data_IF_016531298671
#
_entry.id   IF_016531298671
#
_cell.length_a   1.000
_cell.length_b   1.000
_cell.length_c   1.000
_cell.angle_alpha   90.00
_cell.angle_beta   90.00
_cell.angle_gamma   90.00
#
_symmetry.space_group_name_H-M   'P 1'
#
loop_
_entity.id
_entity.type
_entity.pdbx_description
1 polymer ?
#
# COMPACT_ATOMS: atom_id res chain seq x y z
N UNK A 1 -8.97 -4.79 -6.12
CA UNK A 1 -8.06 -4.97 -7.24
C UNK A 1 -7.02 -6.37 -6.52
N UNK A 2 -5.85 -6.13 -7.31
CA UNK A 2 -4.90 -6.90 -6.95
C UNK A 2 -3.69 -6.05 -6.38
N UNK A 3 -3.95 -5.22 -6.21
CA UNK A 3 -2.62 -4.42 -6.05
C UNK A 3 -3.27 -3.22 -5.03
N UNK A 4 -2.96 -2.70 -4.05
CA UNK A 4 -3.39 -1.33 -3.42
C UNK A 4 -1.99 -0.74 -2.74
N UNK A 5 -2.18 0.17 -2.83
CA UNK A 5 -1.37 1.21 -2.62
C UNK A 5 -2.29 2.13 -2.07
N UNK A 6 -1.28 2.59 -0.27
CA UNK A 6 -1.71 3.62 0.93
C UNK A 6 -0.88 4.31 1.49
N UNK A 7 -1.51 5.38 1.16
CA UNK A 7 -0.87 6.59 1.20
C UNK A 7 0.80 6.58 0.45
N UNK A 8 1.24 8.02 0.58
CA UNK A 8 1.94 8.09 -0.67
C UNK A 8 1.10 8.43 -2.03
N UNK A 9 2.02 8.48 -3.07
CA UNK A 9 1.75 8.97 -4.61
C UNK A 9 1.61 7.67 -5.05
N UNK A 10 0.48 7.30 -5.73
CA UNK A 10 0.30 6.17 -6.38
C UNK A 10 0.88 6.46 -8.19
N UNK A 11 2.11 5.42 -8.34
CA UNK A 11 2.61 5.59 -9.50
C UNK A 11 1.46 5.29 -10.70
N UNK A 12 1.12 5.33 -11.73
CA UNK A 12 0.36 4.55 -12.84
C UNK A 12 1.51 3.29 -13.50
N UNK A 13 0.39 1.95 -13.67
CA UNK A 13 1.29 1.05 -14.45
C UNK A 13 1.61 0.96 -15.74
N UNK A 14 2.15 2.55 -16.40
CA UNK A 14 2.93 2.40 -17.45
C UNK A 14 2.66 1.70 -18.57
N UNK A 15 3.68 0.93 -19.49
CA UNK A 15 3.48 0.10 -20.07
C UNK A 15 2.65 -1.00 -19.93
N UNK A 16 2.24 -1.43 -18.92
CA UNK A 16 1.27 -2.73 -18.52
C UNK A 16 0.10 -2.50 -18.42
N UNK A 17 0.16 -0.89 -18.09
CA UNK A 17 -1.80 -0.41 -18.86
C UNK A 17 -2.63 -0.64 -17.54
N UNK A 18 -3.72 -0.14 -17.59
CA UNK A 18 -5.01 0.38 -16.29
C UNK A 18 -4.82 -1.02 -15.52
N UNK A 19 -5.21 -2.43 -16.03
CA UNK A 19 -5.21 -3.09 -15.65
C UNK A 19 -4.12 -3.64 -14.65
N UNK A 20 -3.08 -2.93 -14.52
CA UNK A 20 -1.78 -3.38 -13.60
C UNK A 20 -1.48 -2.13 -12.38
N UNK A 21 -2.64 -1.03 -13.11
CA UNK A 21 -2.39 0.22 -11.78
C UNK A 21 -2.89 -0.32 -10.29
N UNK A 22 -2.40 0.13 -9.18
CA UNK A 22 -2.66 0.27 -7.86
C UNK A 22 -4.02 0.97 -7.15
N UNK A 23 -5.05 0.13 -7.11
CA UNK A 23 -6.24 0.91 -6.41
C UNK A 23 -4.89 1.98 -5.09
N UNK A 24 -5.54 3.31 -5.19
CA UNK A 24 -4.75 4.35 -3.95
C UNK A 24 -6.16 4.46 -2.88
N UNK A 25 -5.67 4.39 -1.60
CA UNK A 25 -6.09 4.58 -0.50
C UNK A 25 -5.51 5.51 0.33
N UNK A 26 -6.14 7.27 -0.16
CA UNK A 26 -4.93 8.41 0.97
C UNK A 26 -5.12 8.25 1.93
N UNK A 27 -6.27 7.91 2.62
CA UNK A 27 -6.56 8.27 4.35
C UNK A 27 -6.81 6.81 4.76
N UNK A 28 -6.29 6.13 5.01
CA UNK A 28 -6.69 4.51 5.74
C UNK A 28 -7.03 4.97 7.29
N UNK A 29 -8.78 4.41 6.50
CA UNK A 29 -9.78 4.13 7.68
C UNK A 29 -10.76 5.34 7.37
N UNK A 30 -10.27 6.37 7.42
CA UNK A 30 -11.61 7.28 6.41
C UNK A 30 -12.42 6.48 5.28
N UNK A 31 -14.01 6.68 4.90
CA UNK A 31 -14.72 6.70 4.23
C UNK A 31 -14.19 6.83 2.75
N UNK A 32 -13.80 5.85 1.68
CA UNK A 32 -13.05 6.43 0.73
C UNK A 32 -14.89 6.49 -0.51
N UNK A 33 -14.82 8.05 -0.91
CA UNK A 33 -16.00 8.29 -1.10
C UNK A 33 -15.62 8.02 -3.10
N UNK A 34 -14.49 6.86 -3.50
CA UNK A 34 -15.00 6.06 -4.53
C UNK A 34 -15.45 5.00 -4.71
N UNK A 35 -15.54 4.28 -3.43
CA UNK A 35 -16.15 2.87 -3.24
C UNK A 35 -17.37 2.87 -2.61
N UNK A 36 -18.34 4.50 -2.65
CA UNK A 36 -19.61 4.74 -2.69
C UNK A 36 -20.64 5.50 -4.11
N UNK A 37 -21.77 4.91 -4.19
CA UNK A 37 -22.17 6.21 -4.69
C UNK A 37 -22.01 7.41 -4.25
N UNK A 38 -22.58 8.76 -4.43
CA UNK A 38 -22.89 9.95 -3.99
C UNK A 38 -23.86 9.75 -2.43
N UNK A 39 -23.82 10.58 -2.09
CA UNK A 39 -25.10 10.04 -0.61
C UNK A 39 -26.47 10.93 -1.35
N UNK A 40 -26.08 11.44 -2.65
CA UNK A 40 -27.91 12.15 -3.11
C UNK A 40 -28.31 10.75 -4.21
N UNK A 41 -27.36 10.05 -4.38
CA UNK A 41 -27.61 9.24 -5.53
C UNK A 41 -27.94 7.58 -4.86
N UNK A 42 -29.58 7.07 -4.38
CA UNK A 42 -30.06 5.83 -4.31
C UNK A 42 -29.50 4.91 -4.99
N UNK A 43 -29.38 3.37 -4.71
CA UNK A 43 -28.40 2.18 -4.97
C UNK A 43 -29.42 1.97 -6.43
N UNK A 44 -30.69 2.09 -6.64
CA UNK A 44 -31.83 2.13 -7.43
C UNK A 44 -31.21 2.67 -8.39
N UNK A 45 -31.09 4.13 -8.44
CA UNK A 45 -30.82 5.62 -9.30
C UNK A 45 -28.93 4.96 -9.82
N UNK A 46 -28.03 4.59 -8.92
CA UNK A 46 -26.98 4.18 -9.57
C UNK A 46 -26.97 3.21 -10.41
N UNK A 47 -27.36 2.27 -10.18
CA UNK A 47 -27.79 0.83 -11.24
C UNK A 47 -28.45 1.42 -12.16
N UNK A 48 -29.60 2.16 -12.38
CA UNK A 48 -29.76 2.30 -13.71
C UNK A 48 -28.83 3.69 -14.52
N UNK A 49 -28.22 3.97 -14.11
CA UNK A 49 -26.43 5.09 -14.68
C UNK A 49 -25.86 4.36 -14.97
N UNK A 50 -25.55 3.44 -14.66
CA UNK A 50 -24.48 2.75 -14.98
C UNK A 50 -25.08 1.58 -15.95
N UNK A 51 -26.40 0.95 -15.95
CA UNK A 51 -26.84 0.47 -17.30
C UNK A 51 -27.24 1.09 -18.43
N UNK A 52 -26.98 2.66 -18.11
CA UNK A 52 -27.15 3.44 -19.78
C UNK A 52 -25.95 3.85 -19.64
N UNK A 53 -24.91 3.90 -19.18
CA UNK A 53 -23.28 4.30 -19.20
C UNK A 53 -22.79 3.06 -20.34
N UNK A 54 -23.10 1.60 -19.89
CA UNK A 54 -22.41 0.23 -20.48
C UNK A 54 -23.54 0.31 -21.91
N UNK A 55 -24.71 0.75 -22.33
CA UNK A 55 -25.36 0.93 -23.38
C UNK A 55 -24.58 2.12 -24.39
N UNK A 56 -24.52 3.20 -23.48
CA UNK A 56 -23.99 4.23 -24.18
C UNK A 56 -22.37 3.55 -25.13
N UNK A 57 -21.36 3.17 -24.08
CA UNK A 57 -20.04 2.32 -24.27
C UNK A 57 -20.16 1.66 -25.31
N UNK A 58 -21.40 0.15 -25.70
CA UNK A 58 -21.49 -0.05 -26.60
C UNK A 58 -21.96 0.33 -28.16
N UNK A 59 -22.57 1.40 -27.82
CA UNK A 59 -22.86 2.23 -29.27
C UNK A 59 -21.74 2.87 -29.52
N UNK A 60 -20.57 3.89 -28.37
CA UNK A 60 -19.53 4.23 -29.10
C UNK A 60 -18.80 3.40 -29.31
N UNK A 61 -18.58 2.31 -29.28
CA UNK A 61 -17.36 1.17 -29.89
C UNK A 61 -17.32 1.65 -31.29
N UNK A 62 -18.41 1.84 -32.23
CA UNK A 62 -18.11 1.79 -33.74
C UNK A 62 -17.43 3.45 -33.75
N UNK A 63 -17.12 4.06 -33.10
CA UNK A 63 -16.45 5.33 -33.25
C UNK A 63 -15.14 5.36 -32.73
N UNK A 64 -14.63 4.69 -31.66
CA UNK A 64 -13.21 4.44 -31.36
C UNK A 64 -12.40 3.64 -31.49
N UNK A 65 -11.11 3.35 -31.09
CA UNK A 65 -10.49 2.24 -31.16
C UNK A 65 -11.05 1.20 -30.47
N UNK A 66 -11.39 -0.05 -31.25
CA UNK A 66 -12.43 -1.11 -29.93
C UNK A 66 -11.01 -1.73 -28.78
N UNK A 67 -9.58 -1.00 -28.92
CA UNK A 67 -9.30 -1.92 -27.75
C UNK A 67 -9.37 -0.88 -25.93
N UNK A 68 -9.46 0.40 -27.03
CA UNK A 68 -9.79 2.26 -25.66
C UNK A 68 -11.00 1.31 -25.48
N UNK A 69 -12.07 1.16 -26.24
CA UNK A 69 -13.27 1.02 -25.57
C UNK A 69 -13.38 -0.12 -24.72
N UNK A 70 -13.05 -1.08 -24.97
CA UNK A 70 -12.86 -2.42 -24.38
C UNK A 70 -12.45 -2.18 -22.61
N UNK A 71 -11.45 -1.31 -22.66
CA UNK A 71 -10.46 -1.04 -21.57
C UNK A 71 -11.12 -0.30 -20.60
N UNK A 72 -11.99 0.61 -21.60
CA UNK A 72 -12.72 1.63 -20.25
C UNK A 72 -14.41 0.65 -20.02
N UNK A 73 -14.67 0.15 -20.93
CA UNK A 73 -15.93 -1.41 -20.35
C UNK A 73 -15.38 -2.10 -19.15
N UNK A 74 -13.72 -2.71 -19.30
CA UNK A 74 -13.49 -3.31 -17.98
C UNK A 74 -13.24 -2.57 -17.20
N UNK A 75 -12.24 -1.31 -16.66
CA UNK A 75 -12.32 -0.54 -15.74
C UNK A 75 -13.38 -0.27 -15.17
N UNK A 76 -14.94 0.09 -15.69
CA UNK A 76 -15.88 0.29 -15.20
C UNK A 76 -16.66 -0.74 -14.63
N UNK A 77 -16.45 -1.81 -14.99
CA UNK A 77 -16.88 -3.32 -14.74
C UNK A 77 -16.23 -3.39 -13.61
N UNK A 78 -14.90 -3.55 -13.09
CA UNK A 78 -13.85 -3.60 -12.10
C UNK A 78 -14.55 -2.89 -10.56
N UNK A 79 -14.80 -1.25 -11.18
CA UNK A 79 -15.29 -0.81 -10.45
C UNK A 79 -16.83 -0.92 -9.71
N UNK A 80 -17.48 -1.43 -10.36
CA UNK A 80 -18.94 -1.66 -10.00
C UNK A 80 -19.22 -2.75 -9.00
N UNK A 81 -18.11 -3.87 -9.62
CA UNK A 81 -18.03 -4.66 -8.94
C UNK A 81 -17.37 -4.95 -7.21
N UNK A 82 -16.00 -4.05 -7.35
CA UNK A 82 -15.53 -3.66 -6.21
C UNK A 82 -16.47 -2.74 -5.13
N UNK A 83 -16.89 -1.77 -6.02
CA UNK A 83 -18.43 -1.36 -5.21
C UNK A 83 -19.50 -2.18 -4.51
N UNK A 84 -19.57 -3.32 -5.02
CA UNK A 84 -20.98 -4.29 -4.97
C UNK A 84 -20.22 -5.15 -4.17
N UNK A 85 -18.51 -5.19 -3.34
CA UNK A 85 -17.79 -6.28 -3.33
C UNK A 85 -18.02 -6.77 -1.38
N UNK A 86 -18.18 -7.70 -0.98
CA UNK A 86 -18.32 -7.49 0.61
C UNK A 86 -17.21 -7.16 1.25
N UNK A 87 -15.78 -7.56 0.47
CA UNK A 87 -14.37 -7.72 1.06
C UNK A 87 -14.56 -5.78 1.19
N UNK A 88 -15.39 -4.59 0.46
CA UNK A 88 -15.37 -3.29 1.12
C UNK A 88 -15.08 -3.54 2.55
N UNK A 89 -15.86 -4.08 3.34
CA UNK A 89 -16.09 -4.06 4.75
C UNK A 89 -13.94 -3.99 5.20
N UNK A 90 -13.30 -4.66 4.32
CA UNK A 90 -12.10 -4.24 4.94
C UNK A 90 -11.06 -3.49 4.88
N UNK A 91 -11.88 -2.65 4.72
CA UNK A 91 -11.21 -0.97 4.56
C UNK A 91 -11.99 0.10 5.19
N UNK A 92 -12.82 -0.73 6.33
CA UNK A 92 -13.27 0.36 7.37
C UNK A 92 -12.63 -0.04 8.82
N UNK A 93 -11.84 0.71 9.27
CA UNK A 93 -11.48 0.64 10.22
C UNK A 93 -12.41 0.96 11.56
N UNK A 94 -13.52 1.28 11.48
CA UNK A 94 -14.20 1.71 12.18
C UNK A 94 -14.88 0.98 13.74
N UNK A 95 -14.76 -0.36 12.92
CA UNK A 95 -14.89 -1.52 13.82
C UNK A 95 -14.03 -2.40 14.75
N UNK A 96 -13.02 -1.89 14.29
CA UNK A 96 -11.37 -2.52 15.00
C UNK A 96 -11.88 -2.40 16.33
N UNK A 97 -11.11 -3.37 17.75
CA UNK A 97 -10.75 -2.93 18.91
C UNK A 97 -10.47 -1.94 19.27
N UNK A 98 -10.01 -0.92 19.64
CA UNK A 98 -9.53 -0.12 20.13
C UNK A 98 -7.77 -0.55 20.74
N UNK A 99 -8.14 -1.45 20.97
CA UNK A 99 -6.43 -1.94 21.79
C UNK A 99 -5.83 -2.30 20.44
N UNK A 100 -6.43 -2.78 19.93
CA UNK A 100 -5.54 -3.33 18.34
C UNK A 100 -5.07 -1.85 17.65
N UNK A 101 -5.85 -1.01 17.72
CA UNK A 101 -5.36 0.40 16.72
C UNK A 101 -4.06 1.24 17.95
N UNK A 102 -4.41 0.92 18.77
CA UNK A 102 -3.53 1.97 19.67
C UNK A 102 -2.06 1.06 19.49
N UNK A 103 -2.08 -0.47 19.36
CA UNK A 103 -1.11 -1.44 19.18
C UNK A 103 -0.71 -1.15 17.91
N UNK A 104 -1.03 -0.93 16.92
CA UNK A 104 -0.37 -0.67 15.42
C UNK A 104 0.10 0.75 15.63
N UNK A 105 -0.18 1.50 16.52
CA UNK A 105 -0.15 3.19 16.68
C UNK A 105 -1.10 4.34 15.76
N UNK A 106 -1.81 4.60 16.51
CA UNK A 106 -2.66 5.55 15.49
C UNK A 106 -2.12 6.90 14.92
N UNK A 107 -1.61 5.99 13.84
CA UNK A 107 -1.03 7.42 13.43
C UNK A 107 -1.29 7.16 11.54
N UNK A 108 -1.29 7.70 10.29
CA UNK A 108 -1.04 7.34 9.31
C UNK A 108 -0.45 6.06 8.64
N UNK A 109 0.61 6.21 8.97
CA UNK A 109 1.11 4.52 8.74
C UNK A 109 0.51 3.82 9.82
N UNK A 110 0.35 3.53 11.24
CA UNK A 110 -0.44 2.48 11.54
C UNK A 110 -1.52 2.35 11.39
N UNK A 111 -2.65 3.13 11.06
CA UNK A 111 -3.56 2.43 9.89
C UNK A 111 -3.88 1.94 8.85
N UNK A 112 -2.38 2.68 8.05
CA UNK A 112 -1.61 1.96 6.61
C UNK A 112 -1.71 0.24 7.11
N UNK A 113 -1.14 0.03 8.11
CA UNK A 113 -0.31 -1.32 8.21
C UNK A 113 -1.63 -2.40 8.95
N UNK A 114 -2.82 -1.48 9.93
CA UNK A 114 -3.51 -2.62 9.69
C UNK A 114 -4.42 -2.92 8.90
N UNK A 115 -5.16 -1.72 7.66
CA UNK A 115 -5.46 -1.79 6.33
C UNK A 115 -4.93 -3.15 6.05
N UNK A 116 -3.20 -3.18 5.66
CA UNK A 116 -2.74 -3.57 5.19
C UNK A 116 -3.43 -5.57 5.66
N UNK A 117 -3.30 -5.68 7.09
CA UNK A 117 -3.56 -6.43 6.98
C UNK A 117 -4.71 -7.31 7.00
N UNK A 118 -6.14 -6.29 7.09
CA UNK A 118 -7.05 -6.37 6.65
C UNK A 118 -7.36 -7.13 5.27
N UNK A 119 -6.96 -6.14 4.54
CA UNK A 119 -6.75 -6.48 3.19
C UNK A 119 -6.28 -7.63 2.95
N UNK A 120 -4.92 -8.08 3.73
CA UNK A 120 -4.33 -9.57 2.92
C UNK A 120 -5.09 -10.79 3.88
N UNK A 121 -6.25 -10.77 4.81
CA UNK A 121 -6.98 -11.05 5.22
C UNK A 121 -7.98 -11.95 3.96
N UNK A 122 -8.94 -10.76 3.19
CA UNK A 122 -9.72 -10.69 2.46
C UNK A 122 -9.15 -11.35 1.00
N UNK A 123 -7.67 -10.99 0.63
CA UNK A 123 -7.26 -12.36 -0.60
C UNK A 123 -6.88 -10.85 -1.31
N UNK A 124 -6.04 -9.86 -1.01
CA UNK A 124 -5.96 -8.67 -1.96
C UNK A 124 -4.21 -9.66 -1.70
N UNK A 125 -3.63 -9.58 -2.95
CA UNK A 125 -2.22 -10.63 -3.00
C UNK A 125 -1.27 -9.56 -3.14
N UNK A 126 -1.44 -8.03 -3.61
CA UNK A 126 -0.29 -7.21 -3.17
C UNK A 126 -0.65 -5.56 -2.33
N UNK A 127 -0.23 -5.28 -1.53
CA UNK A 127 -0.67 -4.13 -0.46
C UNK A 127 0.73 -3.78 -0.34
N UNK A 128 0.76 -2.30 -1.00
CA UNK A 128 2.06 -1.61 -0.56
C UNK A 128 1.61 -0.26 0.60
N UNK A 129 2.42 -0.11 1.95
CA UNK A 129 2.14 0.85 2.56
C UNK A 129 3.10 1.88 2.57
N UNK A 130 3.46 3.17 2.29
CA UNK A 130 4.26 4.47 1.86
C UNK A 130 4.29 4.97 3.32
N UNK A 131 5.52 5.59 3.55
CA UNK A 131 5.90 6.22 4.64
C UNK A 131 7.34 7.44 3.60
N UNK A 132 6.76 8.42 4.02
CA UNK A 132 7.77 9.71 3.38
C UNK A 132 8.49 10.27 4.78
N UNK A 133 9.67 10.68 4.43
CA UNK A 133 10.44 11.75 5.25
C UNK A 133 11.37 11.45 5.03
N UNK A 134 11.81 10.13 4.83
CA UNK A 134 13.34 9.38 4.77
C UNK A 134 14.54 10.64 4.17
N UNK A 135 14.43 11.06 3.53
CA UNK A 135 15.52 12.51 3.04
C UNK A 135 15.96 13.55 4.05
N UNK A 136 16.73 12.80 4.88
CA UNK A 136 17.11 13.34 6.02
C UNK A 136 18.53 13.86 5.77
N UNK A 137 19.21 14.85 4.80
CA UNK A 137 19.99 15.45 4.43
C UNK A 137 20.69 16.42 5.78
N UNK A 138 19.78 16.49 6.83
CA UNK A 138 19.98 17.55 7.47
C UNK A 138 18.99 16.51 8.53
N UNK A 139 19.72 16.81 10.17
CA UNK A 139 18.96 16.50 11.64
C UNK A 139 18.50 14.98 11.41
N UNK A 140 19.48 14.02 10.80
CA UNK A 140 19.15 12.89 10.37
C UNK A 140 18.69 11.80 12.31
N UNK A 141 19.34 12.25 12.94
CA UNK A 141 19.30 11.45 14.25
C UNK A 141 17.69 11.67 14.57
N UNK A 142 17.18 12.96 15.22
CA UNK A 142 16.16 13.22 15.42
C UNK A 142 14.67 12.85 14.22
N UNK A 143 14.61 12.57 13.19
CA UNK A 143 14.42 12.11 11.99
C UNK A 143 13.74 10.52 11.89
N UNK A 144 15.06 9.82 12.24
CA UNK A 144 14.98 8.77 12.46
C UNK A 144 14.31 8.17 13.43
N UNK A 145 14.62 8.62 14.92
CA UNK A 145 14.08 8.53 16.19
C UNK A 145 12.28 8.48 15.86
N UNK A 146 11.89 9.32 15.18
CA UNK A 146 10.53 9.99 15.02
C UNK A 146 10.12 9.01 13.85
N UNK A 147 10.78 8.34 12.84
CA UNK A 147 10.35 6.93 11.89
C UNK A 147 10.08 5.79 12.83
N UNK A 148 11.46 5.44 13.62
CA UNK A 148 11.16 4.09 14.81
C UNK A 148 10.02 4.39 15.34
N UNK A 149 9.79 5.25 16.44
CA UNK A 149 8.67 5.64 17.25
C UNK A 149 6.78 5.10 16.57
N UNK A 150 7.23 5.37 14.96
CA UNK A 150 6.08 4.96 14.51
C UNK A 150 5.93 4.07 13.98
N UNK A 151 7.03 3.34 12.95
CA UNK A 151 6.93 1.84 11.94
C UNK A 151 7.10 0.78 12.95
N UNK A 152 7.94 0.84 14.11
CA UNK A 152 8.02 -0.36 14.84
C UNK A 152 7.06 -0.75 15.40
N UNK A 153 5.76 -0.14 16.28
CA UNK A 153 5.02 -0.91 16.59
C UNK A 153 4.10 -1.22 15.71
N UNK A 154 3.71 -0.61 14.72
CA UNK A 154 3.03 -0.70 12.94
C UNK A 154 3.56 -1.90 12.52
N UNK A 155 4.79 -1.95 12.33
CA UNK A 155 5.38 -3.55 11.61
C UNK A 155 5.25 -4.84 12.70
N UNK A 156 5.59 -4.56 13.85
CA UNK A 156 5.90 -5.78 15.04
C UNK A 156 4.48 -6.53 15.37
N UNK A 157 3.06 -4.75 15.39
CA UNK A 157 1.93 -5.60 15.23
C UNK A 157 1.32 -6.10 13.76
N UNK A 158 1.92 -5.85 12.67
CA UNK A 158 1.24 -6.43 11.81
C UNK A 158 1.92 -8.24 11.56
N UNK A 159 3.84 -7.65 11.68
CA UNK A 159 3.73 -9.36 11.97
C UNK A 159 3.66 -10.35 12.64
N UNK A 160 2.78 -9.83 14.02
CA UNK A 160 2.46 -10.79 15.06
C UNK A 160 1.21 -11.26 14.85
N UNK A 161 0.34 -10.37 14.03
CA UNK A 161 -1.12 -11.03 13.98
C UNK A 161 -1.05 -11.60 12.72
N UNK A 162 -0.42 -11.63 11.76
CA UNK A 162 0.04 -12.51 10.42
C UNK A 162 0.31 -13.84 11.05
N UNK A 163 1.30 -13.80 11.97
CA UNK A 163 1.55 -14.85 12.61
C UNK A 163 0.55 -15.70 13.12
N UNK A 164 0.18 -14.98 14.23
CA UNK A 164 -1.13 -15.62 15.28
C UNK A 164 -2.14 -16.39 14.32
N UNK A 165 -2.52 -14.99 12.93
CA UNK A 165 -3.40 -16.02 12.41
C UNK A 165 -3.26 -17.20 11.13
N UNK A 166 -1.79 -17.42 11.18
CA UNK A 166 -0.89 -18.50 10.30
C UNK A 166 -0.75 -17.99 9.32
N UNK A 167 -1.22 -16.68 9.11
CA UNK A 167 -1.14 -15.86 7.44
C UNK A 167 0.39 -15.89 7.31
N UNK A 168 1.43 -15.38 7.96
CA UNK A 168 2.21 -15.20 7.56
C UNK A 168 3.26 -16.05 6.26
N UNK A 169 3.20 -16.85 7.09
CA UNK A 169 3.71 -18.23 5.87
C UNK A 169 3.86 -18.37 4.90
N UNK A 170 2.32 -17.78 4.70
CA UNK A 170 2.00 -17.65 3.11
C UNK A 170 1.72 -15.52 2.85
N UNK A 171 2.60 -14.93 3.77
CA UNK A 171 2.75 -13.56 3.20
C UNK A 171 4.01 -13.18 3.19
N UNK A 172 4.75 -12.72 2.40
CA UNK A 172 5.85 -11.72 2.41
C UNK A 172 5.97 -10.35 2.98
N UNK A 173 5.98 -10.17 4.04
CA UNK A 173 6.68 -8.70 4.27
C UNK A 173 7.81 -8.32 3.96
N UNK A 174 7.88 -7.35 3.01
CA UNK A 174 8.60 -6.35 2.71
C UNK A 174 8.97 -4.92 3.25
N UNK A 175 9.83 -4.37 3.85
CA UNK A 175 10.67 -3.10 4.17
C UNK A 175 11.76 -2.61 3.35
N UNK A 176 11.28 -1.60 2.99
CA UNK A 176 13.01 -1.42 1.49
C UNK A 176 12.23 0.19 1.63
N UNK A 177 13.53 0.72 0.92
CA UNK A 177 13.61 1.76 0.60
C UNK A 177 14.49 1.82 -0.63
N UNK A 178 14.30 3.00 -1.54
CA UNK A 178 14.74 3.22 -3.05
C UNK A 178 16.57 2.88 -2.98
N UNK A 179 17.20 3.32 -2.36
CA UNK A 179 18.62 3.34 -1.52
C UNK A 179 18.89 3.47 -0.14
N UNK A 180 20.04 3.68 0.26
CA UNK A 180 20.72 3.50 1.48
C UNK A 180 21.06 4.98 1.56
N UNK A 181 21.60 5.27 2.77
CA UNK A 181 22.46 6.54 2.81
C UNK A 181 23.75 5.85 3.42
N UNK A 182 24.58 7.54 3.01
CA UNK A 182 25.80 7.66 3.92
C UNK A 182 26.14 6.90 4.95
N UNK A 183 27.28 6.11 5.10
CA UNK A 183 28.07 5.79 6.44
C UNK A 183 28.31 6.91 7.59
N UNK A 184 28.77 8.12 6.48
CA UNK A 184 29.42 9.37 7.07
C UNK A 184 28.26 10.35 7.63
N UNK A 185 28.11 11.08 8.46
CA UNK A 185 27.22 12.51 8.46
C UNK A 185 28.17 13.33 7.68
N UNK A 186 27.14 13.99 6.91
CA UNK A 186 27.62 15.45 6.79
C UNK A 186 27.23 16.65 8.03
N UNK A 187 28.24 17.91 6.87
CA UNK A 187 28.18 18.86 7.96
C UNK A 187 26.97 19.47 8.74
N UNK A 188 25.70 19.17 8.15
CA UNK A 188 24.49 19.49 8.51
C UNK A 188 23.65 18.36 9.82
N UNK A 189 24.63 17.30 9.88
CA UNK A 189 23.79 16.38 11.23
C UNK A 189 23.49 15.78 10.46
N UNK A 190 22.92 15.29 8.72
CA UNK A 190 22.33 14.73 7.88
C UNK A 190 22.97 13.15 7.24
N UNK A 191 22.66 12.66 6.63
CA UNK A 191 23.04 11.57 5.65
C UNK A 191 22.30 11.82 4.07
N UNK A 192 23.58 11.95 3.24
CA UNK A 192 23.03 11.54 2.02
C UNK A 192 23.06 10.76 1.55
N UNK A 193 22.47 10.75 -0.09
CA UNK A 193 22.06 9.34 -1.17
C UNK A 193 23.29 8.50 -1.08
N UNK A 194 23.64 7.15 -1.11
CA UNK A 194 24.02 6.11 -0.90
C UNK A 194 23.33 4.94 -1.44
N UNK A 195 23.70 4.54 -3.17
CA UNK A 195 22.31 3.61 -3.64
C UNK A 195 23.72 1.93 -3.68
N UNK A 196 24.75 2.14 -3.32
CA UNK A 196 25.73 1.21 -3.35
C UNK A 196 25.64 0.32 -2.39
N UNK A 197 25.03 0.78 -1.12
CA UNK A 197 24.91 -0.25 0.26
C UNK A 197 23.66 0.26 0.63
N UNK A 198 22.78 -0.77 1.09
CA UNK A 198 21.57 -0.47 1.71
C UNK A 198 21.13 -1.92 2.02
N UNK A 199 20.00 -1.88 2.95
CA UNK A 199 19.63 -2.80 3.71
C UNK A 199 18.07 -3.37 3.49
N UNK A 200 17.40 -4.34 3.76
CA UNK A 200 16.16 -4.52 3.74
C UNK A 200 15.62 -5.51 4.58
N UNK A 201 14.43 -5.21 5.22
CA UNK A 201 13.88 -6.23 6.08
C UNK A 201 13.04 -7.17 5.52
N UNK A 202 12.84 -8.57 5.80
CA UNK A 202 12.09 -9.53 4.71
C UNK A 202 11.32 -10.24 6.18
N UNK A 203 10.58 -10.91 5.91
CA UNK A 203 9.90 -11.42 7.10
C UNK A 203 8.79 -12.52 6.30
N UNK A 204 8.28 -13.84 6.91
CA UNK A 204 7.36 -14.58 6.32
C UNK A 204 7.15 -15.10 4.86
N UNK A 205 6.12 -15.43 4.48
CA UNK A 205 6.16 -15.68 2.78
C UNK A 205 7.09 -17.26 2.66
N UNK A 206 7.64 -17.91 4.17
CA UNK A 206 8.50 -19.01 3.59
C UNK A 206 10.20 -18.74 3.63
N UNK A 207 10.51 -17.80 4.36
CA UNK A 207 11.30 -16.92 4.14
C UNK A 207 12.08 -17.82 5.54
N UNK A 208 13.39 -18.32 6.20
CA UNK A 208 13.59 -18.24 6.90
C UNK A 208 14.29 -17.75 7.96
N UNK A 209 13.70 -16.73 8.83
CA UNK A 209 14.04 -15.82 9.78
C UNK A 209 15.09 -16.41 10.59
N UNK A 210 15.41 -14.65 11.50
CA UNK A 210 16.35 -14.57 12.41
C UNK A 210 18.31 -14.89 11.81
N UNK A 211 18.34 -14.08 10.64
CA UNK A 211 19.79 -14.61 10.08
C UNK A 211 19.56 -13.17 8.98
N UNK A 212 21.29 -12.73 9.24
CA UNK A 212 21.25 -11.35 8.54
C UNK A 212 21.92 -12.08 7.15
N UNK A 213 21.71 -11.17 5.67
CA UNK A 213 22.12 -12.36 4.53
C UNK A 213 23.20 -10.68 4.01
N UNK A 214 24.38 -11.16 3.29
CA UNK A 214 25.24 -10.36 2.84
C UNK A 214 25.89 -9.25 3.65
N UNK A 215 26.74 -8.91 3.44
CA UNK A 215 27.90 -7.89 4.12
C UNK A 215 28.17 -6.72 3.37
N UNK A 216 28.32 -5.74 4.35
CA UNK A 216 29.44 -4.35 3.55
C UNK A 216 30.78 -4.61 3.59
N UNK A 217 31.66 -4.09 3.15
CA UNK A 217 32.82 -4.01 3.47
C UNK A 217 32.95 -2.93 4.40
N UNK A 218 34.56 -2.46 5.45
CA UNK A 218 34.86 -2.33 6.65
C UNK A 218 34.54 -0.84 6.67
N UNK A 219 34.09 0.08 5.86
CA UNK A 219 33.48 1.38 5.38
C UNK A 219 32.38 1.74 5.30
N UNK A 220 31.42 0.43 5.24
CA UNK A 220 30.04 0.25 4.92
C UNK A 220 29.69 0.95 3.80
N UNK A 221 30.78 1.27 2.52
CA UNK A 221 30.61 1.90 1.08
C UNK A 221 29.97 1.03 0.03
N UNK A 222 30.81 -0.33 0.40
CA UNK A 222 30.26 -1.35 -0.78
C UNK A 222 30.00 -2.20 -0.18
N UNK A 223 28.95 -3.44 -0.74
CA UNK A 223 28.93 -4.62 -0.87
C UNK A 223 30.00 -5.06 -0.74
N UNK A 224 30.64 -6.14 0.35
CA UNK A 224 31.68 -7.31 0.34
C UNK A 224 31.59 -8.55 -0.68
#
# INVERSE_FOLDING_TARGET
PSFITISGNARRAGYLGQRCEAYYVGRPGEKDPYLAFPSDITQVRGNKRLDILAKMNLRNVRGLDAGKAKAVDTATREAVNLMRSPALKAFELKGEDPKTVARYGDTPFGRGALLARRLVETGVRFVQVNRGGFDTHNNNFPAMQNHGDVMDPALASLISDLAASGKLAKTLVLVLSEFGRTPRINTNAGRDHHARCFSCFVAGGGIRGGQGIGEADKDAMLPA
#
